data_IF_690813649737
#
_entry.id   IF_690813649737
#
_cell.length_a   1.000
_cell.length_b   1.000
_cell.length_c   1.000
_cell.angle_alpha   90.00
_cell.angle_beta   90.00
_cell.angle_gamma   90.00
#
_symmetry.space_group_name_H-M   'P 1'
#
loop_
_entity.id
_entity.type
_entity.pdbx_description
1 polymer ?
#
# COMPACT_ATOMS: atom_id res chain seq x y z
N UNK A 1 19.06 43.17 20.47
CA UNK A 1 18.48 42.49 18.95
C UNK A 1 19.15 41.18 19.35
N UNK A 2 17.75 40.22 19.71
CA UNK A 2 18.20 38.75 19.70
C UNK A 2 18.92 38.25 18.32
N UNK A 3 19.96 37.31 18.61
CA UNK A 3 20.17 36.62 17.52
C UNK A 3 19.22 35.36 17.05
N UNK A 4 18.74 35.20 15.44
CA UNK A 4 18.18 34.20 15.16
C UNK A 4 18.64 33.00 15.81
N UNK A 5 17.54 32.15 16.22
CA UNK A 5 17.47 31.01 16.88
C UNK A 5 18.11 29.72 15.28
N UNK A 6 19.24 29.42 15.54
CA UNK A 6 19.88 28.23 14.86
C UNK A 6 18.56 27.14 14.95
N UNK A 7 18.16 26.91 13.54
CA UNK A 7 17.11 26.18 13.42
C UNK A 7 17.95 25.01 13.23
N UNK A 8 17.76 24.01 14.13
CA UNK A 8 18.70 22.34 14.32
C UNK A 8 18.16 21.34 13.33
N UNK A 9 18.25 21.67 12.27
CA UNK A 9 17.39 20.63 11.59
C UNK A 9 17.98 19.06 11.61
N UNK A 10 16.82 18.15 11.92
CA UNK A 10 17.42 16.91 12.27
C UNK A 10 16.98 15.70 11.36
N UNK A 11 16.36 15.93 10.38
CA UNK A 11 16.11 15.22 9.05
C UNK A 11 16.60 15.40 8.35
N UNK A 12 17.43 14.67 7.16
CA UNK A 12 18.14 14.57 6.06
C UNK A 12 17.12 14.53 4.62
N UNK A 13 16.60 15.44 4.82
CA UNK A 13 16.02 15.86 3.23
C UNK A 13 16.34 17.67 2.68
N UNK A 14 15.91 17.25 1.75
CA UNK A 14 16.34 18.33 0.69
C UNK A 14 15.28 19.47 1.08
N UNK A 15 14.03 19.65 0.19
CA UNK A 15 13.00 20.48 0.04
C UNK A 15 11.86 19.12 0.67
N UNK A 16 11.18 19.83 1.64
CA UNK A 16 10.12 19.11 2.41
C UNK A 16 8.93 18.68 1.38
N UNK A 17 8.80 19.25 0.62
CA UNK A 17 7.59 19.04 -0.86
C UNK A 17 8.34 17.93 -1.63
N UNK A 18 9.52 17.78 -1.28
CA UNK A 18 10.27 16.78 -2.63
C UNK A 18 10.90 15.35 -1.79
N UNK A 19 10.38 15.33 -0.52
CA UNK A 19 10.91 13.71 0.31
C UNK A 19 10.17 12.45 -0.40
N UNK A 20 9.16 12.60 -1.21
CA UNK A 20 8.58 11.29 -1.21
C UNK A 20 8.99 11.12 -2.66
N UNK A 21 8.69 12.40 -3.76
CA UNK A 21 9.49 11.81 -4.53
C UNK A 21 10.70 11.53 -4.91
N UNK A 22 11.64 12.22 -3.62
CA UNK A 22 13.29 11.66 -3.87
C UNK A 22 13.72 10.40 -3.08
N UNK A 23 12.60 10.15 -2.58
CA UNK A 23 12.82 8.60 -1.88
C UNK A 23 12.50 7.55 -2.52
N UNK A 24 11.54 7.69 -3.40
CA UNK A 24 10.94 6.88 -4.13
C UNK A 24 11.92 6.90 -5.62
N UNK A 25 12.71 7.72 -5.96
CA UNK A 25 13.86 8.18 -7.16
C UNK A 25 14.77 6.97 -6.25
N UNK A 26 15.38 7.60 -5.13
CA UNK A 26 16.39 6.46 -4.38
C UNK A 26 15.96 4.95 -4.37
N UNK A 27 14.70 4.67 -3.71
CA UNK A 27 14.42 3.14 -3.66
C UNK A 27 14.02 2.42 -5.17
N UNK A 28 13.83 3.12 -6.27
CA UNK A 28 13.90 3.05 -7.89
C UNK A 28 15.30 2.27 -8.21
N UNK A 29 16.19 3.58 -8.04
CA UNK A 29 17.76 3.62 -8.12
C UNK A 29 18.29 2.07 -7.49
N UNK A 30 18.12 1.99 -6.93
CA UNK A 30 18.72 0.92 -5.48
C UNK A 30 18.56 -0.42 -5.70
N UNK A 31 17.30 -0.33 -6.36
CA UNK A 31 16.39 -2.08 -6.87
C UNK A 31 16.24 -2.49 -8.42
N UNK A 32 16.90 -1.65 -8.95
CA UNK A 32 16.49 -1.57 -10.45
C UNK A 32 15.90 -3.32 -11.48
N UNK A 33 16.42 -4.12 -10.54
CA UNK A 33 16.29 -5.52 -10.90
C UNK A 33 14.87 -6.35 -10.44
N UNK A 34 14.65 -5.58 -9.39
CA UNK A 34 13.30 -6.29 -8.51
C UNK A 34 12.34 -5.05 -8.70
N UNK A 35 12.12 -3.53 -9.00
CA UNK A 35 11.24 -2.34 -8.42
C UNK A 35 11.15 -2.05 -10.06
N UNK A 36 10.14 -1.01 -10.53
CA UNK A 36 10.00 -0.06 -11.29
C UNK A 36 9.34 0.98 -10.82
N UNK A 37 9.61 2.29 -10.60
CA UNK A 37 8.76 3.43 -9.74
C UNK A 37 8.52 4.24 -10.73
N UNK A 38 7.12 4.21 -10.51
CA UNK A 38 5.94 5.11 -11.60
C UNK A 38 6.24 6.88 -10.95
N UNK A 39 6.99 7.42 -11.39
CA UNK A 39 7.36 8.54 -10.53
C UNK A 39 6.05 9.83 -10.83
N UNK A 40 5.20 9.91 -11.84
CA UNK A 40 4.12 10.63 -12.38
C UNK A 40 3.05 10.18 -11.16
N UNK A 41 2.88 8.77 -10.83
CA UNK A 41 1.83 8.33 -10.06
C UNK A 41 2.06 8.08 -8.80
N UNK A 42 3.41 8.66 -8.37
CA UNK A 42 3.80 7.51 -7.05
C UNK A 42 3.59 6.10 -6.60
N UNK A 43 3.98 5.36 -7.70
CA UNK A 43 3.78 3.73 -7.49
C UNK A 43 5.22 3.00 -7.74
N UNK A 44 5.40 2.22 -6.47
CA UNK A 44 6.14 1.19 -6.63
C UNK A 44 5.52 0.07 -7.04
N UNK A 45 5.82 -0.60 -8.48
CA UNK A 45 5.88 -2.29 -9.06
C UNK A 45 6.94 -2.39 -9.41
N UNK A 46 6.66 -4.34 -8.98
CA UNK A 46 7.88 -5.04 -9.46
C UNK A 46 7.98 -5.06 -10.90
N UNK A 47 9.36 -5.58 -11.06
CA UNK A 47 10.07 -5.02 -12.12
C UNK A 47 9.38 -5.94 -13.67
N UNK A 48 8.96 -6.96 -13.55
CA UNK A 48 8.40 -7.82 -14.26
C UNK A 48 6.69 -7.68 -14.90
N UNK A 49 6.26 -6.82 -13.86
CA UNK A 49 5.30 -6.87 -14.23
C UNK A 49 3.76 -7.58 -13.77
N UNK A 50 2.71 -7.43 -14.09
CA UNK A 50 1.48 -8.09 -13.93
C UNK A 50 2.07 -10.17 -14.45
N UNK A 51 1.92 -11.03 -13.37
CA UNK A 51 1.76 -12.05 -14.22
C UNK A 51 0.57 -12.56 -14.50
N UNK A 52 0.05 -13.11 -15.87
CA UNK A 52 -0.85 -13.88 -15.90
C UNK A 52 -1.64 -14.67 -15.38
N UNK A 53 -2.52 -14.87 -14.93
CA UNK A 53 -3.63 -15.85 -14.47
C UNK A 53 -3.21 -15.77 -12.90
N UNK A 54 -2.48 -14.20 -12.79
CA UNK A 54 -2.09 -14.91 -10.92
C UNK A 54 -3.01 -13.33 -10.37
N UNK A 55 -3.85 -13.26 -9.22
CA UNK A 55 -3.76 -12.38 -8.65
C UNK A 55 -3.42 -11.41 -8.29
N UNK A 56 -3.58 -10.23 -8.46
CA UNK A 56 -2.65 -8.79 -8.57
C UNK A 56 -2.71 -8.19 -6.88
N UNK A 57 -1.59 -7.85 -6.32
CA UNK A 57 -1.92 -7.29 -4.97
C UNK A 57 -1.19 -5.89 -5.33
N UNK A 58 -2.16 -5.09 -4.57
CA UNK A 58 -2.20 -3.24 -4.03
C UNK A 58 -2.49 -3.21 -2.30
N UNK A 59 -1.61 -2.24 -1.97
CA UNK A 59 -1.60 -1.52 -0.92
C UNK A 59 -1.31 -0.32 -1.08
N UNK A 60 -1.75 0.48 0.13
CA UNK A 60 -1.27 1.80 -0.12
C UNK A 60 -1.47 2.67 1.24
N UNK A 61 -0.63 3.79 1.21
CA UNK A 61 -1.36 4.61 2.15
C UNK A 61 -0.16 6.10 2.51
N UNK A 62 -0.35 6.93 3.34
CA UNK A 62 0.47 7.93 3.45
C UNK A 62 2.16 7.48 3.60
N UNK A 63 3.08 8.16 2.84
CA UNK A 63 4.52 7.68 3.36
C UNK A 63 4.79 8.54 5.17
N UNK A 64 6.12 7.82 5.28
CA UNK A 64 6.70 8.10 6.96
C UNK A 64 6.30 6.50 7.63
N UNK A 65 5.93 5.39 7.38
CA UNK A 65 6.29 4.17 7.33
C UNK A 65 6.99 3.05 6.66
N UNK A 66 7.72 3.88 5.96
CA UNK A 66 8.81 3.27 5.02
C UNK A 66 9.26 1.89 6.23
N UNK A 67 9.36 0.87 5.99
CA UNK A 67 9.71 -0.04 4.47
C UNK A 67 8.23 -0.05 4.17
N UNK A 68 6.76 -0.26 5.13
CA UNK A 68 5.44 -0.63 4.69
C UNK A 68 5.41 1.30 3.98
N UNK A 69 4.66 1.19 2.34
CA UNK A 69 4.42 -0.63 1.88
C UNK A 69 5.51 -1.13 0.45
N UNK A 70 6.34 0.14 -0.15
CA UNK A 70 6.97 -0.04 -1.09
C UNK A 70 8.25 -0.90 -1.12
N UNK A 71 8.86 -1.04 -0.20
CA UNK A 71 9.31 -2.36 0.75
C UNK A 71 9.00 -3.65 0.57
N UNK A 72 7.64 -3.68 0.43
CA UNK A 72 6.99 -5.32 0.43
C UNK A 72 6.49 -5.55 -1.01
N UNK A 73 6.92 -4.55 -2.02
CA UNK A 73 6.63 -5.04 -3.21
C UNK A 73 7.67 -6.11 -3.77
N UNK A 74 6.88 -7.27 -4.77
CA UNK A 74 8.37 -8.27 -4.97
C UNK A 74 7.32 -9.57 -4.71
N UNK A 75 8.09 -10.94 -5.37
CA UNK A 75 7.91 -12.02 -5.77
C UNK A 75 6.76 -12.06 -4.11
N UNK A 76 5.87 -12.77 -4.18
CA UNK A 76 4.77 -13.83 -2.87
C UNK A 76 4.62 -12.38 -1.67
N UNK A 77 4.61 -11.26 -2.69
CA UNK A 77 4.28 -10.16 -1.49
C UNK A 77 3.06 -9.47 -2.57
N UNK A 78 3.15 -7.97 -2.28
CA UNK A 78 2.45 -6.86 -3.58
C UNK A 78 2.84 -6.83 -4.51
N UNK A 79 2.40 -6.58 -5.41
CA UNK A 79 2.29 -6.22 -6.93
C UNK A 79 2.50 -4.74 -7.05
N UNK A 80 2.37 -4.05 -6.55
CA UNK A 80 2.11 -2.69 -6.37
C UNK A 80 1.79 -2.35 -4.55
N UNK A 81 2.53 -0.73 -4.48
CA UNK A 81 2.20 0.10 -3.36
C UNK A 81 1.97 1.42 -4.20
N UNK A 82 1.17 2.27 -3.48
CA UNK A 82 0.30 3.55 -3.90
C UNK A 82 1.41 4.55 -2.49
N UNK A 83 2.09 5.03 -2.79
CA UNK A 83 2.95 6.37 -1.80
C UNK A 83 1.67 7.45 -1.80
N UNK A 84 1.15 8.11 -1.06
CA UNK A 84 0.94 9.49 -0.56
C UNK A 84 1.97 9.99 -0.03
N UNK A 85 1.18 11.52 0.34
CA UNK A 85 2.56 12.48 1.01
C UNK A 85 2.37 11.93 2.86
N UNK A 86 3.22 12.45 3.02
CA UNK A 86 3.47 11.89 4.20
C UNK A 86 2.32 12.36 5.14
N UNK A 87 1.94 11.00 5.96
CA UNK A 87 0.14 10.67 6.69
C UNK A 87 -0.38 10.44 5.98
N UNK A 88 -0.66 10.86 4.55
CA UNK A 88 -2.16 11.01 4.30
C UNK A 88 -2.00 10.35 2.95
N UNK A 89 -3.16 9.45 2.83
CA UNK A 89 -3.76 8.33 1.79
C UNK A 89 -3.54 8.97 0.68
N UNK A 90 -3.38 8.21 -0.57
CA UNK A 90 -3.16 8.34 -2.22
C UNK A 90 -4.39 8.34 -2.71
N UNK A 91 -4.28 9.07 -3.80
CA UNK A 91 -5.33 9.39 -4.68
C UNK A 91 -5.92 8.42 -5.34
N UNK A 92 -7.09 8.25 -5.30
CA UNK A 92 -7.83 7.04 -5.99
C UNK A 92 -7.18 6.81 -7.38
N UNK A 93 -7.03 7.82 -7.95
CA UNK A 93 -6.16 7.92 -9.48
C UNK A 93 -4.90 7.14 -9.12
N UNK A 94 -3.97 7.20 -8.30
CA UNK A 94 -3.10 6.56 -7.87
C UNK A 94 -3.34 5.23 -8.44
N UNK A 95 -4.20 4.76 -7.24
CA UNK A 95 -4.63 3.02 -6.97
C UNK A 95 -5.50 2.75 -8.39
N UNK A 96 -6.05 3.83 -9.06
CA UNK A 96 -6.77 2.97 -10.08
C UNK A 96 -5.58 3.09 -11.32
N UNK A 97 -4.43 3.77 -11.08
CA UNK A 97 -3.43 3.22 -12.40
C UNK A 97 -2.84 2.33 -11.30
N UNK A 98 -2.40 1.88 -10.25
CA UNK A 98 -1.83 0.76 -9.85
C UNK A 98 -2.33 -0.87 -9.71
N UNK A 99 -3.97 -0.97 -9.88
CA UNK A 99 -5.06 -1.88 -10.05
C UNK A 99 -4.75 -2.23 -11.59
N UNK A 100 -5.14 -1.40 -12.46
CA UNK A 100 -4.76 -1.35 -13.99
C UNK A 100 -3.22 -2.41 -14.63
N UNK A 101 -2.10 -1.51 -13.92
CA UNK A 101 -0.70 -1.61 -13.96
C UNK A 101 -0.68 -3.25 -13.61
N UNK A 102 -1.12 -3.66 -12.18
CA UNK A 102 -1.00 -5.38 -11.49
C UNK A 102 -1.97 -6.37 -11.78
N UNK A 103 -3.43 -5.63 -12.59
CA UNK A 103 -3.90 -6.75 -13.11
C UNK A 103 -3.98 -8.01 -14.61
N UNK A 104 -3.52 -9.22 -13.59
CA UNK A 104 -3.05 -10.48 -14.62
C UNK A 104 -3.93 -10.70 -15.36
N UNK A 105 -5.11 -10.46 -15.40
CA UNK A 105 -6.74 -11.13 -15.90
C UNK A 105 -7.09 -12.45 -14.71
N UNK A 106 -6.85 -12.11 -13.52
CA UNK A 106 -7.39 -12.69 -12.75
C UNK A 106 -8.24 -11.95 -11.18
N UNK A 107 -8.21 -10.60 -11.61
CA UNK A 107 -8.44 -9.57 -10.68
C UNK A 107 -7.18 -9.23 -9.54
N UNK A 108 -7.65 -8.32 -8.71
CA UNK A 108 -6.73 -7.76 -7.63
C UNK A 108 -7.81 -7.79 -6.90
N UNK A 109 -6.59 -8.01 -5.67
CA UNK A 109 -6.83 -7.72 -4.36
C UNK A 109 -6.43 -6.32 -3.60
N UNK A 110 -6.93 -5.52 -3.20
CA UNK A 110 -6.93 -4.24 -2.18
C UNK A 110 -6.74 -4.67 -0.97
N UNK A 111 -5.77 -4.61 -0.13
CA UNK A 111 -4.97 -4.53 1.00
C UNK A 111 -5.21 -3.08 1.63
N UNK A 112 -6.05 -2.91 2.85
CA UNK A 112 -6.06 -1.24 2.89
C UNK A 112 -6.43 -1.48 4.51
N UNK A 113 -5.92 0.06 5.07
CA UNK A 113 -5.37 -0.03 6.81
C UNK A 113 -6.60 0.66 6.50
N UNK A 114 -7.58 0.36 8.06
CA UNK A 114 -8.30 1.25 8.54
C UNK A 114 -7.98 2.35 9.17
N UNK A 115 -7.94 3.56 8.14
CA UNK A 115 -8.14 4.77 8.24
C UNK A 115 -9.29 5.06 7.51
N UNK A 116 -10.13 6.34 7.42
CA UNK A 116 -11.10 6.99 6.86
C UNK A 116 -10.11 7.27 5.33
N UNK A 117 -9.78 8.16 5.19
CA UNK A 117 -9.03 8.15 3.82
C UNK A 117 -8.22 7.30 2.96
N UNK A 118 -8.23 6.36 3.67
CA UNK A 118 -7.49 5.10 2.94
C UNK A 118 -8.98 4.60 2.49
N UNK A 119 -9.74 3.71 3.29
CA UNK A 119 -10.38 2.67 3.05
C UNK A 119 -11.52 3.95 1.76
N UNK A 120 -11.54 5.28 1.93
CA UNK A 120 -12.60 6.25 0.74
C UNK A 120 -11.85 6.30 -0.47
N UNK A 121 -10.76 6.16 -0.45
CA UNK A 121 -9.65 6.36 -1.44
C UNK A 121 -9.81 5.17 -2.28
N UNK A 122 -9.75 3.94 -1.48
CA UNK A 122 -9.02 2.74 -2.16
C UNK A 122 -10.53 2.13 -2.39
N UNK A 123 -11.66 2.58 -1.80
CA UNK A 123 -12.81 2.01 -2.42
C UNK A 123 -13.64 2.89 -3.89
N UNK A 124 -13.16 4.14 -3.67
CA UNK A 124 -13.47 5.00 -4.96
C UNK A 124 -12.74 4.67 -5.96
N UNK A 125 -11.49 3.90 -6.25
CA UNK A 125 -10.41 3.31 -7.00
C UNK A 125 -10.84 1.92 -7.51
N UNK A 126 -11.60 1.00 -6.66
CA UNK A 126 -12.10 0.02 -7.13
C UNK A 126 -13.59 0.40 -7.90
N UNK A 127 -13.73 1.20 -7.59
CA UNK A 127 -15.42 1.89 -8.48
C UNK A 127 -15.27 2.57 -10.22
N UNK A 128 -13.76 3.12 -9.99
CA UNK A 128 -13.18 3.73 -11.47
C UNK A 128 -12.99 2.41 -12.23
N UNK A 129 -12.59 1.34 -11.76
CA UNK A 129 -12.03 0.26 -12.84
C UNK A 129 -13.25 -0.74 -12.67
N UNK A 130 -14.48 -0.58 -11.75
CA UNK A 130 -15.82 -1.22 -12.32
C UNK A 130 -16.24 -1.53 -13.67
N UNK A 131 -16.34 -2.88 -13.75
CA UNK A 131 -16.62 -3.69 -15.21
C UNK A 131 -15.52 -3.65 -15.87
N UNK A 132 -14.35 -3.25 -15.65
CA UNK A 132 -13.38 -3.22 -16.36
C UNK A 132 -12.05 -4.67 -15.56
N UNK A 133 -12.04 -4.81 -14.33
CA UNK A 133 -11.04 -5.45 -13.42
C UNK A 133 -11.92 -5.79 -11.91
N UNK A 134 -11.60 -7.03 -11.90
CA UNK A 134 -12.52 -7.42 -10.85
C UNK A 134 -11.36 -6.88 -9.66
N UNK A 135 -12.30 -6.03 -8.50
CA UNK A 135 -11.41 -6.16 -6.88
C UNK A 135 -12.13 -6.55 -6.37
N UNK A 136 -11.20 -7.20 -5.44
CA UNK A 136 -11.69 -7.03 -4.02
C UNK A 136 -11.04 -6.68 -3.06
N UNK A 137 -11.43 -6.63 -1.67
CA UNK A 137 -11.03 -5.38 -0.79
C UNK A 137 -10.87 -6.18 0.84
N UNK A 138 -9.69 -5.82 1.53
CA UNK A 138 -9.32 -6.39 2.64
C UNK A 138 -9.35 -5.12 3.78
N UNK A 139 -9.62 -5.13 4.72
CA UNK A 139 -9.87 -3.80 5.76
C UNK A 139 -8.86 -4.27 6.96
N UNK A 140 -7.65 -4.06 6.99
CA UNK A 140 -6.86 -4.41 8.36
C UNK A 140 -7.17 -4.02 9.25
N UNK A 141 -7.38 -4.24 10.99
CA UNK A 141 -7.93 -3.73 11.60
C UNK A 141 -7.65 -4.43 12.91
N UNK A 142 -6.36 -4.67 13.35
CA UNK A 142 -5.63 -5.39 13.93
C UNK A 142 -5.53 -4.58 15.61
N UNK A 143 -5.20 -3.37 15.31
CA UNK A 143 -5.19 -2.69 16.41
C UNK A 143 -5.89 -2.95 17.78
N UNK A 144 -5.49 -3.29 18.75
CA UNK A 144 -6.11 -3.18 20.01
C UNK A 144 -5.85 -2.21 20.98
N UNK A 145 -5.27 -1.31 20.37
CA UNK A 145 -5.05 -0.17 21.91
C UNK A 145 -6.21 1.17 21.47
N UNK A 146 -7.42 1.01 20.38
CA UNK A 146 -7.95 2.48 20.24
C UNK A 146 -9.07 1.46 19.35
N UNK A 147 -10.33 1.64 19.78
CA UNK A 147 -11.77 1.69 19.37
C UNK A 147 -11.98 2.35 18.20
N UNK A 148 -12.46 3.76 18.46
CA UNK A 148 -11.83 4.73 17.55
C UNK A 148 -11.40 5.72 17.52
N UNK A 149 -10.77 6.25 16.33
CA UNK A 149 -9.94 7.10 16.77
C UNK A 149 -10.37 8.93 15.97
N UNK A 150 -9.69 10.39 15.92
CA UNK A 150 -9.72 11.46 14.85
C UNK A 150 -9.97 10.72 13.30
N UNK A 151 -9.36 9.90 12.84
CA UNK A 151 -9.41 9.21 11.89
C UNK A 151 -9.20 8.20 10.88
N UNK A 152 -10.10 7.51 12.07
CA UNK A 152 -10.76 5.52 12.11
C UNK A 152 -11.80 5.40 12.65
N UNK A 153 -12.80 5.25 12.22
CA UNK A 153 -14.39 4.13 12.39
C UNK A 153 -13.97 2.72 13.18
N UNK A 154 -13.89 2.19 14.24
CA UNK A 154 -13.45 1.17 14.47
C UNK A 154 -11.68 1.18 14.62
N UNK A 155 -11.44 0.08 14.93
CA UNK A 155 -9.97 -0.17 15.28
C UNK A 155 -8.99 -0.10 14.17
N UNK A 156 -7.69 0.62 14.31
CA UNK A 156 -7.03 0.89 12.86
C UNK A 156 -6.10 -0.26 12.59
N UNK A 157 -5.81 -0.52 11.15
CA UNK A 157 -4.54 -1.13 10.65
C UNK A 157 -3.33 -0.74 10.67
N UNK A 158 -2.31 -1.65 11.59
CA UNK A 158 -1.22 -1.54 12.11
C UNK A 158 -0.16 -3.03 11.39
N UNK A 159 0.26 -3.66 12.61
CA UNK A 159 1.42 -4.12 12.42
C UNK A 159 0.75 -5.59 11.71
N UNK A 160 -0.34 -6.16 11.59
CA UNK A 160 -0.84 -6.91 10.86
C UNK A 160 -0.75 -6.93 9.27
N UNK A 161 -1.09 -5.58 8.83
CA UNK A 161 -0.74 -5.30 7.50
C UNK A 161 0.32 -5.93 6.72
N UNK A 162 1.03 -6.22 7.26
CA UNK A 162 2.59 -6.88 6.48
C UNK A 162 2.75 -8.04 6.34
N UNK A 163 1.75 -9.03 7.29
CA UNK A 163 1.80 -10.47 7.38
C UNK A 163 0.41 -11.12 6.46
N UNK A 164 -0.36 -9.67 6.23
CA UNK A 164 -1.40 -10.24 5.55
C UNK A 164 -0.86 -9.85 4.24
N UNK A 165 0.28 -9.35 3.80
CA UNK A 165 0.78 -9.14 2.53
C UNK A 165 1.11 -10.04 2.21
N UNK A 166 2.33 -10.42 3.32
CA UNK A 166 3.25 -12.09 3.30
C UNK A 166 2.15 -13.01 2.52
N UNK A 167 0.94 -13.49 3.75
CA UNK A 167 0.38 -14.65 3.23
C UNK A 167 -0.45 -14.35 2.18
N UNK A 168 -1.21 -13.34 1.66
CA UNK A 168 -1.93 -13.36 0.91
C UNK A 168 -0.93 -13.21 -0.85
N UNK A 169 0.15 -12.48 -0.43
CA UNK A 169 0.76 -12.84 -1.94
C UNK A 169 1.67 -14.06 -2.04
N UNK A 170 1.76 -14.96 -0.87
CA UNK A 170 2.65 -16.28 -1.33
C UNK A 170 1.40 -17.34 -1.63
N UNK A 171 -0.07 -16.85 -1.59
CA UNK A 171 -1.97 -17.64 -1.54
C UNK A 171 -1.84 -17.69 -3.05
N UNK A 172 -1.85 -15.82 -3.70
CA UNK A 172 -1.47 -15.55 -5.04
C UNK A 172 -0.62 -15.68 -5.78
N UNK A 173 1.00 -16.23 -5.47
CA UNK A 173 1.71 -16.90 -6.49
C UNK A 173 1.38 -18.03 -6.63
N UNK A 174 0.54 -18.89 -5.75
CA UNK A 174 -0.18 -20.64 -6.11
C UNK A 174 -1.10 -20.23 -6.91
N UNK A 175 -1.50 -19.56 -7.80
CA UNK A 175 -2.44 -19.57 -8.90
C UNK A 175 -3.98 -19.62 -8.00
N UNK A 176 -3.67 -19.17 -6.74
CA UNK A 176 -5.30 -19.63 -6.06
C UNK A 176 -6.18 -18.27 -6.46
N UNK A 177 -7.20 -18.26 -6.63
CA UNK A 177 -8.29 -17.63 -7.12
C UNK A 177 -8.58 -16.08 -6.25
N UNK A 178 -9.26 -14.84 -6.37
CA UNK A 178 -9.21 -13.86 -6.24
C UNK A 178 -9.99 -14.01 -4.73
N UNK A 179 -11.01 -15.19 -4.97
CA UNK A 179 -11.87 -15.57 -3.64
C UNK A 179 -10.99 -16.02 -2.79
N UNK A 180 -10.35 -17.03 -3.16
CA UNK A 180 -9.53 -17.93 -2.29
C UNK A 180 -8.89 -17.23 -0.99
N UNK A 181 -7.80 -15.98 -2.42
CA UNK A 181 -6.92 -14.91 -1.51
C UNK A 181 -7.42 -14.23 -0.90
N UNK A 182 -8.68 -13.67 -0.88
CA UNK A 182 -9.25 -12.77 -0.27
C UNK A 182 -9.90 -13.30 0.97
N UNK A 183 -10.48 -14.58 1.18
CA UNK A 183 -10.61 -15.74 1.92
C UNK A 183 -9.15 -15.74 2.87
N UNK A 184 -8.46 -15.88 2.58
CA UNK A 184 -6.99 -16.04 3.13
C UNK A 184 -6.39 -14.96 3.92
N UNK A 185 -6.73 -13.48 3.27
CA UNK A 185 -6.44 -12.24 3.59
C UNK A 185 -7.09 -11.72 5.13
N UNK A 186 -8.63 -11.96 4.55
CA UNK A 186 -9.89 -11.85 5.82
C UNK A 186 -9.17 -12.44 7.22
N UNK A 187 -8.96 -14.40 6.81
CA UNK A 187 -8.65 -15.03 7.89
C UNK A 187 -7.26 -14.17 8.71
N UNK A 188 -6.39 -13.78 8.03
CA UNK A 188 -5.27 -13.11 9.05
C UNK A 188 -5.71 -12.39 9.47
N UNK A 189 -6.29 -11.37 8.91
CA UNK A 189 -6.91 -10.17 9.97
C UNK A 189 -7.75 -10.45 10.99
N UNK A 190 -8.76 -11.49 10.53
CA UNK A 190 -9.39 -12.27 11.97
C UNK A 190 -8.88 -12.31 13.49
N UNK A 191 -7.50 -13.12 12.89
CA UNK A 191 -6.62 -13.35 13.78
C UNK A 191 -5.58 -12.81 14.48
N UNK A 192 -5.32 -12.20 13.65
CA UNK A 192 -4.09 -10.79 14.02
C UNK A 192 -4.37 -9.74 14.94
N UNK A 193 -3.82 -9.46 16.15
CA UNK A 193 -3.98 -8.39 17.06
C UNK A 193 -2.04 -7.79 16.85
N UNK A 194 -2.74 -6.43 16.96
CA UNK A 194 -1.18 -5.75 17.57
C UNK A 194 -1.02 -4.59 18.36
N UNK A 195 -0.25 -3.87 19.06
CA UNK A 195 -0.52 -3.42 19.94
C UNK A 195 1.05 -2.48 20.57
N UNK A 196 1.04 -0.96 20.70
CA UNK A 196 2.36 -0.55 20.66
C UNK A 196 2.19 0.47 21.64
#
# INVERSE_FOLDING_TARGET
MTSPAVVRVKKLINRVEDVVPESLAGLGAAHPDLLKVDAANRIVLRAGGPKRGKVGLVSGGGSGHEPLHGGFVGLGMLDAACAGHVFTSPTPDQMEAATRAVDGGAGVLHIVKNYTGDVLNFQMAADLVAGEVEVASVVTNDDVAVQDSLYTAGRRGVGVTVLLEKIAGARAEQGASLAEVTATAVKVNANGRSMG
#
